data_IF_663394320623
#
_entry.id   IF_663394320623
#
_cell.length_a   1.000
_cell.length_b   1.000
_cell.length_c   1.000
_cell.angle_alpha   90.00
_cell.angle_beta   90.00
_cell.angle_gamma   90.00
#
_symmetry.space_group_name_H-M   'P 1'
#
loop_
_entity.id
_entity.type
_entity.pdbx_description
1 polymer ?
#
# COMPACT_ATOMS: atom_id res chain seq x y z
N UNK A 1 -14.03 37.60 -19.53
CA UNK A 1 -13.66 36.67 -19.84
C UNK A 1 -14.35 36.41 -21.35
N UNK A 2 -13.59 36.66 -22.40
CA UNK A 2 -14.17 36.45 -23.58
C UNK A 2 -13.97 34.27 -23.88
N UNK A 3 -15.50 34.07 -23.88
CA UNK A 3 -15.87 32.56 -24.47
C UNK A 3 -15.04 32.90 -25.93
N UNK A 4 -13.84 32.32 -25.92
CA UNK A 4 -13.32 31.92 -27.14
C UNK A 4 -14.37 30.77 -27.84
N UNK A 5 -15.37 30.75 -28.83
CA UNK A 5 -16.03 30.02 -29.33
C UNK A 5 -15.04 29.07 -29.75
N UNK A 6 -14.28 28.00 -29.08
CA UNK A 6 -13.73 26.57 -29.30
C UNK A 6 -14.16 25.55 -30.35
N UNK A 7 -15.85 26.32 -30.98
CA UNK A 7 -15.99 25.00 -31.57
C UNK A 7 -15.92 25.86 -33.39
N UNK A 8 -15.13 26.65 -33.44
CA UNK A 8 -14.64 27.27 -34.73
C UNK A 8 -13.72 26.43 -35.21
N UNK A 9 -14.34 25.51 -36.00
CA UNK A 9 -13.45 24.39 -36.58
C UNK A 9 -12.72 25.33 -37.70
N UNK A 10 -12.66 25.71 -38.35
CA UNK A 10 -11.97 26.22 -39.92
C UNK A 10 -12.00 27.85 -39.81
N UNK A 11 -11.31 28.29 -39.62
CA UNK A 11 -10.77 29.92 -40.54
C UNK A 11 -9.89 30.37 -41.61
N UNK A 12 -10.70 30.86 -42.34
CA UNK A 12 -9.86 31.38 -43.66
C UNK A 12 -9.08 32.39 -43.35
N UNK A 13 -7.76 32.29 -42.98
CA UNK A 13 -6.72 33.25 -42.83
C UNK A 13 -5.61 33.02 -44.35
N UNK A 14 -5.27 34.16 -45.04
CA UNK A 14 -4.63 34.81 -46.39
C UNK A 14 -4.66 33.33 -47.42
N UNK A 15 -6.27 33.02 -47.45
CA UNK A 15 -6.89 32.13 -48.84
C UNK A 15 -6.64 30.80 -48.11
N UNK A 16 -6.75 30.29 -47.19
CA UNK A 16 -5.40 29.51 -46.93
C UNK A 16 -6.96 28.68 -45.71
N UNK A 17 -7.99 27.68 -45.49
CA UNK A 17 -8.58 27.46 -44.08
C UNK A 17 -7.33 26.34 -43.28
N UNK A 18 -7.09 27.25 -42.40
CA UNK A 18 -6.85 26.04 -41.20
C UNK A 18 -7.73 26.29 -39.95
N UNK A 19 -7.49 24.54 -39.82
CA UNK A 19 -8.39 24.26 -39.08
C UNK A 19 -7.59 24.38 -37.27
N UNK A 20 -8.32 25.50 -36.92
CA UNK A 20 -7.56 26.04 -35.54
C UNK A 20 -8.39 25.08 -34.34
N UNK A 21 -9.55 23.72 -34.59
CA UNK A 21 -9.68 22.98 -33.54
C UNK A 21 -8.99 22.44 -33.21
N UNK A 22 -8.11 21.35 -34.57
CA UNK A 22 -7.32 20.55 -34.32
C UNK A 22 -5.80 20.94 -33.98
N UNK A 23 -5.93 21.44 -34.00
CA UNK A 23 -4.32 22.56 -33.70
C UNK A 23 -4.61 22.46 -32.13
N UNK A 24 -5.27 23.93 -31.71
CA UNK A 24 -5.53 23.65 -30.15
C UNK A 24 -5.89 22.61 -29.36
N UNK A 25 -6.42 21.49 -29.92
CA UNK A 25 -6.85 20.20 -29.44
C UNK A 25 -5.27 19.67 -28.98
N UNK A 26 -4.43 19.95 -30.29
CA UNK A 26 -2.94 18.87 -30.15
C UNK A 26 -2.36 19.63 -28.86
N UNK A 27 -2.53 21.11 -28.87
CA UNK A 27 -1.56 21.99 -28.16
C UNK A 27 -1.89 21.81 -26.56
N UNK A 28 -3.17 21.46 -26.44
CA UNK A 28 -4.01 21.11 -25.09
C UNK A 28 -3.41 19.99 -24.35
N UNK A 29 -3.90 19.08 -25.62
CA UNK A 29 -3.42 17.72 -25.04
C UNK A 29 -1.47 17.35 -24.67
N UNK A 30 -0.60 18.03 -25.39
CA UNK A 30 0.51 18.38 -25.17
C UNK A 30 0.57 19.21 -23.53
N UNK A 31 0.56 20.02 -23.08
CA UNK A 31 0.17 21.14 -22.14
C UNK A 31 -0.27 19.87 -21.09
N UNK A 32 -1.08 19.16 -21.44
CA UNK A 32 -1.97 17.80 -19.95
C UNK A 32 -0.64 16.84 -20.04
N UNK A 33 0.16 16.35 -20.57
CA UNK A 33 1.10 15.49 -20.68
C UNK A 33 2.03 16.08 -19.90
N UNK A 34 2.23 17.22 -20.47
CA UNK A 34 3.40 18.26 -19.63
C UNK A 34 3.04 18.31 -18.14
N UNK A 35 1.94 18.42 -17.72
CA UNK A 35 1.15 18.89 -16.66
C UNK A 35 1.69 17.75 -15.36
N UNK A 36 0.78 16.57 -16.35
CA UNK A 36 0.59 14.81 -15.89
C UNK A 36 2.22 14.45 -15.15
N UNK A 37 3.11 15.01 -16.24
CA UNK A 37 5.04 14.36 -16.25
C UNK A 37 5.03 15.12 -14.85
N UNK A 38 5.02 16.41 -14.97
CA UNK A 38 5.20 17.14 -13.74
C UNK A 38 5.04 16.83 -12.59
N UNK A 39 3.64 16.49 -12.43
CA UNK A 39 2.83 16.00 -11.43
C UNK A 39 3.93 15.07 -10.82
N UNK A 40 3.77 13.66 -11.50
CA UNK A 40 4.90 12.89 -11.15
C UNK A 40 6.42 13.15 -10.25
N UNK A 41 6.76 13.76 -11.53
CA UNK A 41 8.43 14.31 -11.06
C UNK A 41 8.42 15.40 -10.08
N UNK A 42 7.17 15.89 -9.66
CA UNK A 42 7.04 16.78 -8.36
C UNK A 42 7.02 15.59 -7.26
N UNK A 43 5.74 14.33 -7.34
CA UNK A 43 6.15 13.67 -6.08
C UNK A 43 7.34 12.72 -6.07
N UNK A 44 8.15 12.46 -6.98
CA UNK A 44 9.46 11.53 -6.90
C UNK A 44 10.27 12.43 -5.85
N UNK A 45 10.32 13.66 -5.77
CA UNK A 45 11.04 14.33 -5.15
C UNK A 45 10.60 14.72 -3.61
N UNK A 46 9.18 14.40 -3.16
CA UNK A 46 8.30 14.82 -2.16
C UNK A 46 8.50 13.52 -1.12
N UNK A 47 8.55 12.14 -1.36
CA UNK A 47 8.17 11.38 -0.92
C UNK A 47 6.95 10.48 -0.80
N UNK A 48 6.72 9.22 -0.26
CA UNK A 48 5.61 8.67 -0.49
C UNK A 48 4.50 9.48 0.47
N UNK A 49 3.92 10.22 1.20
CA UNK A 49 3.20 11.06 1.62
C UNK A 49 2.62 12.43 0.60
N UNK A 50 3.79 12.11 -0.29
CA UNK A 50 3.41 13.44 -1.56
C UNK A 50 1.99 12.94 -2.42
N UNK A 51 1.34 11.32 -2.21
CA UNK A 51 0.50 10.94 -3.51
C UNK A 51 -0.65 11.54 -3.09
N UNK A 52 -1.02 11.90 -2.13
CA UNK A 52 -1.92 13.06 -2.20
C UNK A 52 -2.32 14.22 -2.93
N UNK A 53 -1.06 14.73 -2.53
CA UNK A 53 -0.95 16.19 -3.66
C UNK A 53 -0.90 15.51 -5.38
N UNK A 54 0.06 14.49 -5.89
CA UNK A 54 -0.38 13.48 -7.04
C UNK A 54 -1.65 13.48 -7.11
N UNK A 55 -2.50 12.50 -6.26
CA UNK A 55 -3.65 12.87 -6.72
C UNK A 55 -4.85 13.38 -7.06
N UNK A 56 -4.74 14.73 -5.92
CA UNK A 56 -5.34 15.77 -6.06
C UNK A 56 -5.39 16.90 -7.32
N UNK A 57 -3.83 16.49 -7.96
CA UNK A 57 -3.41 16.88 -9.17
C UNK A 57 -4.07 16.43 -10.62
N UNK A 58 -3.83 14.50 -10.73
CA UNK A 58 -4.04 13.68 -11.53
C UNK A 58 -5.87 14.02 -11.66
N UNK A 59 -6.39 14.17 -10.53
CA UNK A 59 -8.26 14.43 -10.45
C UNK A 59 -8.53 15.78 -10.95
N UNK A 60 -7.10 16.83 -10.80
CA UNK A 60 -7.82 17.96 -11.20
C UNK A 60 -7.47 18.11 -12.97
N UNK A 61 -6.73 17.84 -13.21
CA UNK A 61 -6.26 17.57 -15.24
C UNK A 61 -7.57 16.58 -15.19
N UNK A 62 -7.84 15.71 -14.72
CA UNK A 62 -9.21 15.01 -15.20
C UNK A 62 -10.29 15.39 -15.53
N UNK A 63 -10.76 16.68 -14.50
CA UNK A 63 -12.01 17.02 -14.38
C UNK A 63 -11.47 18.71 -16.14
N UNK A 64 -10.46 19.29 -15.65
CA UNK A 64 -10.23 19.91 -17.14
C UNK A 64 -10.65 19.14 -18.39
N UNK A 65 -9.49 18.00 -18.23
CA UNK A 65 -10.20 17.53 -19.53
C UNK A 65 -11.56 17.35 -19.73
N UNK A 66 -11.94 16.54 -19.04
CA UNK A 66 -13.44 16.62 -18.88
C UNK A 66 -14.58 17.93 -19.52
N UNK A 67 -13.99 18.60 -18.71
CA UNK A 67 -14.71 20.35 -19.75
C UNK A 67 -14.01 20.73 -20.77
N UNK A 68 -12.99 20.47 -21.17
CA UNK A 68 -12.13 20.87 -22.57
C UNK A 68 -13.28 19.72 -23.62
N UNK A 69 -13.18 19.04 -23.29
CA UNK A 69 -13.84 17.94 -24.11
C UNK A 69 -15.55 17.93 -24.30
N UNK A 70 -16.10 18.65 -23.21
CA UNK A 70 -17.80 19.03 -23.02
C UNK A 70 -17.99 20.41 -24.08
N UNK A 71 -16.53 21.47 -24.13
CA UNK A 71 -16.56 22.72 -25.03
C UNK A 71 -16.41 22.37 -26.23
N UNK A 72 -15.92 21.17 -26.95
CA UNK A 72 -16.06 20.76 -28.31
C UNK A 72 -14.78 20.21 -29.10
N UNK A 73 -13.85 20.57 -27.97
CA UNK A 73 -12.46 19.92 -28.15
C UNK A 73 -12.30 17.98 -28.66
N UNK A 74 -11.72 17.76 -29.89
CA UNK A 74 -11.71 16.40 -29.73
C UNK A 74 -10.41 16.50 -29.17
N UNK A 75 -10.41 15.49 -27.89
CA UNK A 75 -9.42 15.07 -27.32
C UNK A 75 -9.30 13.48 -27.09
N UNK A 76 -7.60 13.11 -27.07
CA UNK A 76 -8.17 11.74 -26.52
C UNK A 76 -8.49 11.41 -25.23
N UNK A 77 -8.88 10.31 -25.05
CA UNK A 77 -9.73 9.64 -23.71
C UNK A 77 -8.61 9.84 -22.28
N UNK A 78 -8.96 10.35 -21.55
CA UNK A 78 -8.03 11.11 -20.36
C UNK A 78 -6.88 9.75 -20.02
N UNK A 79 -7.92 8.32 -19.60
CA UNK A 79 -6.96 6.68 -19.54
C UNK A 79 -5.99 6.68 -19.79
N UNK A 80 -6.23 6.86 -21.48
CA UNK A 80 -4.85 6.58 -22.56
C UNK A 80 -4.06 7.73 -22.29
N UNK A 81 -3.76 8.60 -22.37
CA UNK A 81 -3.21 9.67 -21.92
C UNK A 81 -2.52 9.80 -20.63
N UNK A 82 -2.81 9.11 -19.61
CA UNK A 82 -2.41 9.08 -18.03
C UNK A 82 -1.64 7.74 -18.28
N UNK A 83 -2.02 6.75 -19.05
CA UNK A 83 -1.34 5.47 -19.21
C UNK A 83 0.37 5.65 -19.51
N UNK A 84 -0.19 6.67 -20.90
CA UNK A 84 1.17 7.06 -21.29
C UNK A 84 2.27 7.51 -20.85
N UNK A 85 1.69 8.53 -20.18
CA UNK A 85 2.49 9.30 -19.33
C UNK A 85 2.90 8.32 -17.91
N UNK A 86 2.28 7.26 -17.65
CA UNK A 86 2.95 6.23 -16.96
C UNK A 86 3.55 5.56 -16.96
N UNK A 87 3.34 5.19 -18.11
CA UNK A 87 4.36 3.59 -18.99
C UNK A 87 5.33 4.43 -19.54
N UNK A 88 6.66 3.65 -18.83
CA UNK A 88 7.36 3.93 -19.90
C UNK A 88 8.04 3.50 -20.96
N UNK A 89 8.97 2.66 -21.95
CA UNK A 89 9.12 1.92 -22.77
C UNK A 89 9.34 0.86 -22.21
N UNK A 90 8.60 0.53 -21.04
CA UNK A 90 8.81 -1.07 -20.62
C UNK A 90 7.35 -1.46 -20.16
N UNK A 91 6.94 -2.58 -20.22
CA UNK A 91 5.59 -3.35 -19.64
C UNK A 91 5.38 -3.58 -18.40
N UNK A 92 4.57 -3.31 -17.44
CA UNK A 92 4.52 -3.98 -16.14
C UNK A 92 4.84 -2.92 -15.10
N UNK A 93 5.22 -3.49 -13.72
CA UNK A 93 5.59 -2.32 -12.55
C UNK A 93 7.03 -1.68 -13.23
N UNK A 94 7.99 -2.23 -13.88
CA UNK A 94 8.99 -2.14 -14.43
C UNK A 94 8.65 -0.45 -15.06
N UNK A 95 8.04 -0.54 -15.87
CA UNK A 95 7.21 0.40 -16.59
C UNK A 95 6.71 1.52 -15.94
N UNK A 96 6.15 1.32 -15.25
CA UNK A 96 4.86 2.10 -14.18
C UNK A 96 6.50 3.04 -13.12
N UNK A 97 6.37 4.63 -13.98
CA UNK A 97 7.34 5.23 -13.18
C UNK A 97 7.21 5.40 -11.82
N UNK A 98 5.52 5.28 -11.04
CA UNK A 98 5.02 5.87 -10.21
C UNK A 98 5.26 4.45 -9.16
N UNK A 99 4.73 3.54 -9.66
CA UNK A 99 4.69 2.44 -8.80
C UNK A 99 6.39 1.72 -8.34
N UNK A 100 7.68 1.68 -9.16
CA UNK A 100 8.77 1.60 -8.63
C UNK A 100 9.18 2.69 -8.01
N UNK A 101 8.67 3.81 -7.52
CA UNK A 101 9.18 5.44 -7.33
C UNK A 101 8.27 4.64 -5.72
N UNK A 102 7.43 4.34 -5.68
CA UNK A 102 6.50 3.36 -4.34
C UNK A 102 7.26 2.68 -3.81
N UNK A 103 7.29 1.46 -4.61
CA UNK A 103 8.43 0.32 -4.37
C UNK A 103 9.31 0.93 -2.83
N UNK A 104 10.53 1.53 -3.69
CA UNK A 104 11.68 1.73 -3.40
C UNK A 104 11.61 2.77 -2.71
N UNK A 105 10.29 3.54 -1.84
CA UNK A 105 10.29 4.35 -0.60
C UNK A 105 9.62 3.84 0.32
N UNK A 106 8.44 2.57 0.25
CA UNK A 106 8.60 1.45 0.89
C UNK A 106 9.55 0.92 1.71
N UNK A 107 10.91 0.00 0.66
CA UNK A 107 11.99 -0.60 1.51
C UNK A 107 12.69 0.85 1.74
N UNK A 108 12.64 1.76 1.52
CA UNK A 108 13.84 2.61 1.89
C UNK A 108 13.71 3.54 3.25
N UNK A 109 12.37 3.55 3.24
CA UNK A 109 11.54 4.61 4.05
C UNK A 109 10.68 3.87 4.80
N UNK A 110 9.13 3.98 4.62
CA UNK A 110 8.32 3.57 5.45
C UNK A 110 8.57 2.23 6.39
N UNK A 111 9.39 1.05 5.59
CA UNK A 111 9.66 -0.18 6.78
C UNK A 111 10.80 0.32 7.50
N UNK A 112 11.87 0.70 7.06
CA UNK A 112 12.97 1.03 8.66
C UNK A 112 12.78 2.37 9.27
N UNK A 113 11.57 3.52 8.62
CA UNK A 113 11.97 4.82 9.65
C UNK A 113 10.81 5.15 10.13
N UNK A 114 9.43 4.36 9.70
CA UNK A 114 8.60 5.09 10.17
C UNK A 114 7.84 3.45 11.09
N UNK A 115 7.08 4.69 12.38
CA UNK A 115 6.13 3.64 13.10
C UNK A 115 4.95 3.50 12.86
N UNK A 116 3.88 2.59 13.07
CA UNK A 116 2.91 2.27 12.81
C UNK A 116 1.76 2.62 14.52
N UNK A 117 1.12 3.67 14.02
CA UNK A 117 -0.08 3.89 15.28
C UNK A 117 -1.22 3.77 15.28
N UNK A 118 -1.55 2.09 15.82
CA UNK A 118 -3.10 1.59 15.75
C UNK A 118 -4.50 2.60 15.37
N UNK A 119 -4.34 3.30 16.76
CA UNK A 119 -4.94 4.54 17.30
C UNK A 119 -5.61 5.40 16.33
N UNK A 120 -4.56 6.02 15.81
CA UNK A 120 -4.94 6.34 14.33
C UNK A 120 -4.83 5.87 13.04
N UNK A 121 -4.35 4.83 13.06
CA UNK A 121 -4.70 3.83 11.84
C UNK A 121 -3.55 4.76 11.23
N UNK A 122 -1.96 5.26 11.57
CA UNK A 122 -1.35 6.05 10.65
C UNK A 122 0.07 5.73 10.70
N UNK A 123 1.22 5.81 10.23
CA UNK A 123 2.42 5.48 9.83
C UNK A 123 3.17 7.19 10.26
N UNK A 124 3.85 7.07 11.37
CA UNK A 124 4.73 8.50 11.60
C UNK A 124 5.78 8.02 11.92
N UNK A 125 6.59 9.49 11.34
CA UNK A 125 8.04 9.22 11.32
C UNK A 125 8.43 8.79 12.93
N UNK A 126 9.85 8.46 12.94
CA UNK A 126 10.23 7.54 13.86
C UNK A 126 11.61 8.99 14.03
N UNK A 127 11.55 9.37 15.07
CA UNK A 127 12.69 10.34 15.63
C UNK A 127 14.05 9.95 15.99
N UNK A 128 13.71 8.38 16.20
CA UNK A 128 15.08 7.58 16.59
C UNK A 128 16.58 8.18 15.34
N UNK A 129 17.28 8.45 15.55
CA UNK A 129 18.67 8.68 14.70
C UNK A 129 18.97 6.81 14.55
N UNK A 130 18.22 5.78 13.86
CA UNK A 130 19.33 4.39 13.50
C UNK A 130 20.61 4.65 13.00
N UNK A 131 21.47 4.57 13.31
CA UNK A 131 22.84 3.70 12.40
C UNK A 131 22.56 3.32 10.83
N UNK A 132 21.46 3.58 9.97
CA UNK A 132 21.20 3.37 8.85
C UNK A 132 22.70 3.50 8.06
N UNK A 133 23.94 2.71 7.87
CA UNK A 133 24.29 3.14 6.87
C UNK A 133 24.46 3.49 5.82
N UNK A 134 24.22 4.66 5.32
CA UNK A 134 23.96 5.77 4.18
C UNK A 134 23.75 4.37 2.67
N UNK A 135 22.52 4.17 3.14
CA UNK A 135 21.76 3.30 1.66
C UNK A 135 21.93 4.61 1.16
N UNK A 136 22.14 4.90 -0.28
CA UNK A 136 21.88 5.60 -1.01
C UNK A 136 20.47 6.18 -1.39
N UNK A 137 20.00 5.81 -1.36
CA UNK A 137 18.36 6.25 -1.24
C UNK A 137 17.95 7.19 -0.52
N UNK A 138 18.65 8.11 0.58
CA UNK A 138 18.37 9.00 1.55
C UNK A 138 19.15 10.09 0.56
N UNK A 139 18.66 10.41 -0.38
CA UNK A 139 19.38 11.34 -1.30
C UNK A 139 18.53 12.84 -0.64
N UNK A 140 19.07 13.66 0.30
CA UNK A 140 18.56 14.79 0.74
C UNK A 140 17.45 15.24 -0.26
N UNK A 141 16.08 15.13 0.08
CA UNK A 141 14.90 15.64 -0.96
C UNK A 141 15.04 16.81 -1.58
N UNK A 142 15.92 17.56 -0.37
CA UNK A 142 16.53 19.22 -0.82
C UNK A 142 17.13 19.24 -2.19
N UNK A 143 18.63 18.27 -2.51
CA UNK A 143 19.13 18.05 -3.49
C UNK A 143 18.46 17.63 -4.43
N UNK A 144 17.61 16.70 -4.55
CA UNK A 144 16.37 16.04 -5.74
C UNK A 144 15.62 17.21 -6.29
N UNK A 145 14.99 18.04 -5.06
CA UNK A 145 13.75 19.48 -4.99
C UNK A 145 14.77 20.15 -6.37
N UNK A 146 15.98 20.54 -5.69
CA UNK A 146 17.14 21.14 -6.25
C UNK A 146 17.19 20.89 -8.06
N UNK A 147 17.88 19.89 -8.35
CA UNK A 147 18.24 18.50 -9.60
C UNK A 147 16.42 18.89 -10.18
N UNK A 148 15.39 18.43 -9.99
CA UNK A 148 14.27 18.01 -10.54
C UNK A 148 13.75 19.86 -11.27
N UNK A 149 13.89 21.01 -9.86
CA UNK A 149 13.76 22.10 -10.59
C UNK A 149 15.06 22.64 -11.59
N UNK A 150 16.65 22.44 -11.63
CA UNK A 150 16.75 22.64 -12.90
C UNK A 150 16.39 22.05 -13.98
N UNK A 151 16.57 20.50 -13.80
CA UNK A 151 16.17 19.88 -14.84
C UNK A 151 15.04 20.49 -15.86
N UNK A 152 13.59 20.76 -15.11
CA UNK A 152 12.80 21.43 -15.87
C UNK A 152 12.66 22.29 -16.35
N UNK A 153 14.03 23.57 -15.61
CA UNK A 153 13.90 24.84 -16.44
C UNK A 153 14.81 24.73 -17.85
N UNK A 154 15.63 23.66 -17.36
CA UNK A 154 16.01 23.31 -18.77
C UNK A 154 15.10 22.48 -19.74
N UNK A 155 14.62 21.51 -19.37
CA UNK A 155 14.05 20.90 -20.50
C UNK A 155 12.40 21.72 -21.23
N UNK A 156 11.87 22.95 -20.45
CA UNK A 156 11.19 23.65 -20.42
C UNK A 156 10.78 25.07 -20.10
N UNK A 157 12.27 26.04 -20.88
CA UNK A 157 12.13 27.40 -20.51
C UNK A 157 10.47 27.92 -20.72
N UNK A 158 9.46 27.82 -21.06
CA UNK A 158 8.42 28.82 -20.61
C UNK A 158 7.63 28.21 -20.04
N UNK A 159 8.07 27.14 -19.41
CA UNK A 159 7.45 26.44 -18.00
C UNK A 159 7.77 27.31 -16.56
N UNK A 160 8.97 28.61 -17.00
CA UNK A 160 9.65 29.91 -15.71
C UNK A 160 8.72 30.47 -15.58
N UNK A 161 7.73 30.80 -16.66
CA UNK A 161 6.27 32.02 -16.47
C UNK A 161 5.19 31.33 -16.24
N UNK A 162 4.55 30.14 -16.23
CA UNK A 162 3.38 29.62 -15.73
C UNK A 162 3.21 28.49 -15.05
N UNK A 163 4.64 28.33 -13.97
CA UNK A 163 4.62 26.85 -13.28
C UNK A 163 3.29 26.62 -12.29
N UNK A 164 2.47 27.70 -12.33
CA UNK A 164 1.65 27.20 -11.27
C UNK A 164 0.28 27.09 -12.45
N UNK A 165 0.33 27.08 -13.64
CA UNK A 165 -0.87 27.14 -14.64
C UNK A 165 -0.95 25.53 -14.71
N UNK A 166 0.77 24.80 -14.72
CA UNK A 166 1.05 22.91 -14.43
C UNK A 166 0.12 22.44 -13.73
N UNK A 167 -0.38 22.84 -12.26
CA UNK A 167 -0.45 22.66 -11.22
C UNK A 167 -2.00 22.99 -10.83
N UNK A 168 -2.38 23.80 -9.89
CA UNK A 168 -4.33 24.07 -9.69
C UNK A 168 -4.32 25.32 -10.37
N UNK A 169 -3.59 26.00 -11.47
CA UNK A 169 -3.86 26.75 -12.38
C UNK A 169 -3.37 27.98 -11.66
N UNK A 170 -3.87 28.33 -10.12
CA UNK A 170 -2.73 29.37 -9.88
C UNK A 170 -2.12 29.13 -8.71
N UNK A 171 -1.93 30.48 -8.43
CA UNK A 171 -0.57 30.40 -6.77
C UNK A 171 -1.18 30.54 -5.66
N UNK A 172 -2.73 31.04 -5.62
CA UNK A 172 -3.62 30.86 -4.05
C UNK A 172 -4.53 30.22 -4.73
N UNK A 173 -4.93 29.20 -5.28
CA UNK A 173 -5.49 27.81 -5.46
C UNK A 173 -4.45 26.86 -5.14
N UNK A 174 -2.99 26.69 -5.31
CA UNK A 174 -2.53 25.50 -5.23
C UNK A 174 -1.79 26.23 -3.99
N UNK A 175 -1.80 26.94 -3.23
CA UNK A 175 -1.41 27.62 -1.63
C UNK A 175 -2.79 26.77 -0.60
N UNK A 176 -3.69 27.03 -1.30
CA UNK A 176 -5.03 26.48 -0.40
C UNK A 176 -5.45 25.05 0.04
N UNK A 177 -5.24 24.76 -1.52
CA UNK A 177 -5.35 22.65 -1.72
C UNK A 177 -4.12 22.50 -1.08
N UNK A 178 -3.25 22.99 -1.32
CA UNK A 178 -1.96 22.38 -0.18
C UNK A 178 -2.32 22.38 1.26
N UNK A 179 -2.59 23.63 1.67
CA UNK A 179 -3.11 23.87 2.61
C UNK A 179 -4.20 22.92 3.48
N UNK A 180 -5.28 22.44 2.50
CA UNK A 180 -6.26 21.83 2.74
C UNK A 180 -5.73 19.93 2.55
N UNK A 181 -4.96 19.36 1.98
CA UNK A 181 -4.02 18.48 1.84
C UNK A 181 -3.28 18.45 3.04
N UNK A 182 -4.12 17.31 4.48
CA UNK A 182 -3.80 17.58 5.81
C UNK A 182 -2.34 15.70 5.51
N UNK A 183 -1.45 15.92 6.28
CA UNK A 183 -0.88 14.91 6.29
C UNK A 183 0.67 14.73 5.40
N UNK A 184 1.37 15.83 5.67
CA UNK A 184 2.82 16.15 4.79
C UNK A 184 3.47 15.34 6.27
N UNK A 185 4.49 14.05 5.87
CA UNK A 185 5.13 13.39 6.96
C UNK A 185 4.62 12.26 7.60
N UNK A 186 3.25 11.87 7.25
CA UNK A 186 2.51 10.67 7.79
C UNK A 186 1.62 9.78 6.32
N UNK A 187 1.82 8.47 6.88
CA UNK A 187 1.19 7.77 5.67
C UNK A 187 -0.12 6.98 6.63
N UNK A 188 -1.33 7.35 6.26
CA UNK A 188 -2.63 6.59 6.17
C UNK A 188 -3.25 6.32 5.67
N UNK A 189 -4.90 5.86 5.64
CA UNK A 189 -5.89 5.69 5.18
C UNK A 189 -5.95 6.23 4.02
N UNK A 190 -5.99 7.86 3.75
CA UNK A 190 -6.26 8.80 3.08
C UNK A 190 -5.48 8.34 1.69
N UNK A 191 -3.96 7.85 2.33
CA UNK A 191 -2.20 8.09 1.36
C UNK A 191 -2.20 7.10 0.53
N UNK A 192 -3.33 5.72 0.96
CA UNK A 192 -3.30 4.23 0.64
C UNK A 192 -4.89 4.72 -0.35
N UNK A 193 -5.71 5.04 0.45
CA UNK A 193 -6.70 5.26 -0.92
C UNK A 193 -6.53 6.24 -2.45
N UNK A 194 -5.52 7.46 -2.04
CA UNK A 194 -4.93 8.03 -2.77
C UNK A 194 -3.99 6.94 -3.79
N UNK A 195 -3.03 6.17 -3.08
CA UNK A 195 -2.57 4.98 -4.04
C UNK A 195 -3.37 4.59 -4.79
N UNK A 196 -4.39 3.83 -4.40
CA UNK A 196 -5.55 2.93 -5.07
C UNK A 196 -5.99 3.26 -6.40
N UNK A 197 -5.97 4.78 -6.30
CA UNK A 197 -6.83 5.61 -7.28
C UNK A 197 -5.30 6.00 -8.39
N UNK A 198 -4.92 6.34 -8.17
CA UNK A 198 -3.76 6.95 -8.73
C UNK A 198 -3.34 5.60 -9.58
N UNK A 199 -2.67 4.43 -9.22
CA UNK A 199 -1.66 3.59 -9.30
C UNK A 199 -2.91 2.60 -10.30
N UNK A 200 -3.98 2.58 -9.75
CA UNK A 200 -5.28 1.11 -10.38
C UNK A 200 -4.75 0.11 -9.32
N UNK A 201 -5.43 -1.07 -9.18
CA UNK A 201 -6.02 -2.28 -8.44
C UNK A 201 -4.32 -3.02 -8.74
N UNK A 202 -4.40 -2.97 -10.56
CA UNK A 202 -3.26 -3.64 -10.66
C UNK A 202 -2.09 -3.62 -10.19
N UNK A 203 -1.36 -2.62 -10.67
CA UNK A 203 -0.35 -2.00 -9.98
C UNK A 203 0.18 -2.36 -8.64
N UNK A 204 -0.85 -1.73 -7.81
CA UNK A 204 -1.03 -1.68 -6.55
C UNK A 204 -0.60 -3.22 -5.87
N UNK A 205 -1.46 -4.33 -6.60
CA UNK A 205 -1.11 -5.92 -6.19
C UNK A 205 0.46 -6.65 -6.97
N UNK A 206 0.60 -5.79 -8.02
CA UNK A 206 2.37 -5.84 -8.01
C UNK A 206 2.98 -4.96 -7.25
N UNK A 207 2.82 -4.01 -7.05
CA UNK A 207 3.56 -3.20 -5.24
C UNK A 207 3.57 -3.95 -4.42
N UNK A 208 3.00 -4.50 -4.17
CA UNK A 208 2.48 -5.31 -3.03
C UNK A 208 3.62 -6.98 -3.04
N UNK A 209 3.28 -7.30 -4.19
CA UNK A 209 4.02 -8.56 -4.50
C UNK A 209 5.56 -8.39 -4.33
N UNK A 210 6.15 -6.74 -5.00
CA UNK A 210 7.30 -6.67 -4.57
C UNK A 210 8.09 -6.27 -3.78
N UNK A 211 6.96 -5.80 -2.54
CA UNK A 211 7.27 -5.11 -1.55
C UNK A 211 7.71 -6.62 -0.19
N UNK A 212 6.29 -7.95 -0.67
CA UNK A 212 6.40 -8.74 0.32
C UNK A 212 7.52 -9.86 -0.34
N UNK A 213 7.76 -9.44 -1.42
CA UNK A 213 8.90 -10.50 -1.84
C UNK A 213 10.14 -10.18 -1.57
N UNK A 214 10.59 -8.91 -0.83
CA UNK A 214 11.87 -8.02 0.06
C UNK A 214 11.66 -8.83 1.36
N UNK A 215 10.39 -9.06 2.06
CA UNK A 215 10.50 -9.74 3.64
C UNK A 215 11.88 -11.09 3.29
N UNK A 216 11.51 -11.38 2.33
CA UNK A 216 12.17 -12.66 2.46
C UNK A 216 13.39 -12.91 2.83
N UNK A 217 14.41 -11.76 2.58
CA UNK A 217 16.10 -11.54 3.18
C UNK A 217 15.68 -11.12 4.09
N UNK A 218 14.84 -10.19 4.42
CA UNK A 218 14.60 -9.68 6.03
C UNK A 218 14.37 -10.61 6.62
N UNK A 219 13.80 -11.45 7.19
CA UNK A 219 13.45 -13.06 7.60
C UNK A 219 14.94 -13.85 7.54
N UNK A 220 15.11 -14.08 6.39
CA UNK A 220 15.88 -15.69 5.98
C UNK A 220 17.28 -15.41 6.67
N UNK A 221 17.51 -13.67 6.19
CA UNK A 221 19.05 -13.44 6.68
C UNK A 221 19.41 -12.51 7.68
N UNK A 222 18.01 -12.20 8.03
CA UNK A 222 17.83 -11.10 9.84
C UNK A 222 17.06 -12.09 10.87
N UNK A 223 15.76 -12.33 10.43
CA UNK A 223 15.30 -12.52 11.86
C UNK A 223 15.67 -14.10 12.70
N UNK A 224 15.82 -14.35 11.53
CA UNK A 224 16.18 -16.39 12.07
C UNK A 224 17.41 -16.24 12.22
N UNK A 225 18.54 -16.04 11.84
CA UNK A 225 20.12 -15.63 12.31
C UNK A 225 19.93 -14.97 13.71
N UNK A 226 19.15 -13.60 14.26
CA UNK A 226 19.46 -13.38 15.51
C UNK A 226 18.51 -13.85 16.63
N UNK A 227 17.31 -14.70 15.74
CA UNK A 227 16.81 -15.73 16.99
C UNK A 227 17.63 -16.78 17.38
N UNK A 228 18.24 -17.39 16.58
CA UNK A 228 19.08 -18.58 16.91
C UNK A 228 20.50 -18.17 17.72
N UNK A 229 20.53 -16.98 17.81
CA UNK A 229 21.77 -16.14 18.13
C UNK A 229 21.23 -16.03 20.21
N UNK A 230 20.08 -15.32 19.72
CA UNK A 230 19.25 -15.32 21.36
C UNK A 230 19.12 -16.66 21.98
N UNK A 231 18.73 -17.22 21.23
CA UNK A 231 18.72 -18.57 21.88
C UNK A 231 19.61 -19.51 22.18
N UNK A 232 20.44 -19.00 21.61
CA UNK A 232 22.22 -19.68 21.82
C UNK A 232 22.72 -19.12 23.10
N UNK A 233 22.42 -18.11 23.28
CA UNK A 233 23.38 -17.43 23.95
C UNK A 233 22.35 -16.40 25.44
N UNK A 234 21.62 -16.43 25.55
CA UNK A 234 20.47 -15.95 26.62
C UNK A 234 19.62 -16.37 27.13
N UNK A 235 19.05 -17.62 26.97
CA UNK A 235 18.33 -18.15 26.90
C UNK A 235 18.58 -19.39 27.93
N UNK A 236 18.64 -19.11 29.34
CA UNK A 236 18.21 -20.24 30.80
C UNK A 236 17.65 -21.45 30.12
N UNK A 237 18.03 -22.71 30.34
CA UNK A 237 16.93 -23.58 29.57
C UNK A 237 16.41 -24.36 31.42
N UNK A 238 16.51 -23.57 32.50
CA UNK A 238 16.05 -23.67 33.78
C UNK A 238 15.04 -21.70 34.17
N UNK A 239 14.42 -21.73 32.79
CA UNK A 239 13.47 -20.40 33.51
C UNK A 239 12.09 -20.65 33.67
N UNK A 240 11.82 -21.19 35.22
CA UNK A 240 10.79 -21.42 35.82
C UNK A 240 10.21 -19.68 36.36
N UNK A 241 8.89 -20.08 36.00
CA UNK A 241 7.77 -19.03 36.54
C UNK A 241 8.35 -18.83 37.94
N UNK A 242 8.72 -17.90 38.67
CA UNK A 242 8.33 -17.73 40.35
C UNK A 242 7.05 -17.63 41.02
N UNK A 243 6.50 -18.77 41.96
CA UNK A 243 5.33 -18.49 42.38
C UNK A 243 5.17 -17.15 42.56
N UNK A 244 3.77 -17.01 42.64
CA UNK A 244 3.23 -15.60 42.93
C UNK A 244 2.54 -15.37 44.01
N UNK A 245 2.92 -16.84 45.09
CA UNK A 245 3.09 -16.67 46.54
C UNK A 245 3.97 -16.42 47.40
N UNK A 246 5.02 -16.31 46.53
CA UNK A 246 6.24 -16.44 47.51
C UNK A 246 7.21 -15.31 47.23
N UNK A 247 6.81 -14.70 46.20
CA UNK A 247 7.63 -13.63 45.61
C UNK A 247 6.93 -12.33 45.62
N UNK A 248 7.41 -11.33 45.71
CA UNK A 248 6.79 -9.99 45.42
C UNK A 248 7.14 -9.12 43.86
N UNK A 249 6.26 -8.46 43.20
CA UNK A 249 6.47 -7.94 41.95
C UNK A 249 7.79 -7.08 41.60
N UNK A 250 8.33 -6.76 42.43
CA UNK A 250 10.21 -6.49 42.73
C UNK A 250 10.75 -7.67 42.68
N UNK A 251 10.97 -8.27 43.30
CA UNK A 251 11.17 -9.51 43.55
C UNK A 251 11.06 -10.32 41.94
N UNK A 252 10.26 -10.49 41.25
CA UNK A 252 10.11 -11.53 40.02
C UNK A 252 10.53 -10.27 38.75
N UNK A 253 10.47 -9.06 39.08
CA UNK A 253 11.10 -8.15 38.20
C UNK A 253 12.70 -7.96 38.03
N UNK A 254 13.03 -8.20 39.66
CA UNK A 254 14.60 -8.58 39.34
C UNK A 254 15.10 -10.28 38.90
N UNK A 255 14.01 -10.93 39.06
CA UNK A 255 14.63 -12.10 38.71
C UNK A 255 14.18 -12.28 36.96
N UNK A 256 13.57 -11.62 36.02
CA UNK A 256 13.83 -11.75 34.81
C UNK A 256 15.05 -10.45 34.26
N UNK A 257 14.85 -9.39 35.02
CA UNK A 257 16.38 -8.41 34.69
C UNK A 257 17.58 -8.60 35.18
N UNK A 258 17.80 -9.08 36.01
CA UNK A 258 19.15 -8.92 36.53
C UNK A 258 19.61 -10.37 36.67
N UNK A 259 18.87 -11.87 36.58
CA UNK A 259 18.93 -12.97 36.62
C UNK A 259 19.10 -13.59 35.61
N UNK A 260 17.83 -13.48 34.81
CA UNK A 260 18.00 -14.63 33.30
C UNK A 260 17.87 -13.59 32.07
N UNK A 261 17.55 -12.53 32.00
CA UNK A 261 17.46 -11.84 30.75
C UNK A 261 18.48 -10.87 30.66
N UNK A 262 19.59 -10.90 31.57
CA UNK A 262 20.96 -9.88 31.25
C UNK A 262 21.57 -10.50 30.00
N UNK A 263 21.81 -10.83 29.61
CA UNK A 263 22.30 -11.74 28.21
C UNK A 263 21.96 -11.08 27.34
N UNK A 264 20.82 -10.99 27.05
CA UNK A 264 19.90 -10.86 26.07
C UNK A 264 19.82 -9.12 26.12
N UNK A 265 19.89 -8.78 27.10
CA UNK A 265 19.36 -7.21 27.10
C UNK A 265 20.60 -6.21 26.96
N UNK A 266 22.19 -6.63 27.44
CA UNK A 266 23.39 -6.63 26.78
C UNK A 266 23.73 -6.92 25.34
N UNK A 267 23.03 -7.62 24.76
CA UNK A 267 22.97 -8.17 23.17
C UNK A 267 23.37 -6.79 22.52
N UNK A 268 24.59 -6.39 21.68
CA UNK A 268 24.73 -4.80 20.89
C UNK A 268 23.62 -4.84 19.97
N UNK A 269 23.47 -5.86 19.10
CA UNK A 269 22.75 -5.42 18.15
C UNK A 269 21.10 -5.73 18.67
N UNK A 270 20.55 -5.74 19.44
CA UNK A 270 19.45 -6.03 20.33
C UNK A 270 18.03 -5.07 19.65
N UNK A 271 18.63 -3.95 19.96
CA UNK A 271 18.28 -2.56 19.04
C UNK A 271 18.12 -2.06 17.32
N UNK A 272 19.25 -2.33 17.22
CA UNK A 272 19.58 -2.00 15.74
C UNK A 272 19.37 -3.19 14.87
N UNK A 273 19.52 -4.38 14.85
CA UNK A 273 19.28 -5.17 13.98
C UNK A 273 17.99 -6.14 14.52
N UNK A 274 17.64 -6.57 15.74
CA UNK A 274 16.48 -7.59 16.12
C UNK A 274 15.18 -6.88 15.94
N UNK A 275 14.87 -5.72 16.73
CA UNK A 275 13.93 -5.16 17.07
C UNK A 275 13.68 -4.46 15.79
N UNK A 276 14.68 -3.71 14.93
CA UNK A 276 14.51 -2.99 13.43
C UNK A 276 13.73 -4.13 12.59
N UNK A 277 14.78 -5.59 12.31
CA UNK A 277 14.08 -6.01 11.52
C UNK A 277 12.54 -6.69 11.99
N UNK A 278 12.15 -6.74 12.87
CA UNK A 278 11.19 -6.96 13.81
C UNK A 278 9.99 -5.68 13.10
N UNK A 279 10.18 -4.64 13.03
CA UNK A 279 9.78 -3.19 13.26
C UNK A 279 9.31 -3.79 11.42
N UNK A 280 10.57 -3.90 10.63
CA UNK A 280 10.25 -3.45 8.98
C UNK A 280 9.08 -4.67 8.75
N UNK A 281 9.15 -6.00 9.48
CA UNK A 281 8.41 -6.74 9.07
C UNK A 281 6.68 -6.87 9.13
N UNK A 282 6.39 -5.92 10.01
CA UNK A 282 5.94 -5.99 10.98
C UNK A 282 5.04 -4.27 10.50
N UNK A 283 5.82 -3.63 10.48
CA UNK A 283 5.10 -2.40 9.14
C UNK A 283 4.60 -3.02 8.02
N UNK A 284 5.08 -3.64 7.11
CA UNK A 284 4.67 -4.29 5.82
C UNK A 284 3.35 -4.97 6.35
N UNK A 285 3.39 -5.65 7.52
CA UNK A 285 1.57 -6.13 7.68
C UNK A 285 0.73 -5.04 7.95
N UNK A 286 1.13 -4.29 8.58
CA UNK A 286 0.41 -2.98 8.87
C UNK A 286 0.10 -2.53 7.59
N UNK A 287 0.85 -1.98 6.59
CA UNK A 287 0.61 -1.65 5.44
C UNK A 287 0.12 -2.49 4.64
N UNK A 288 0.12 -3.58 4.73
CA UNK A 288 -0.83 -4.18 4.11
C UNK A 288 -2.17 -4.31 4.39
N UNK A 289 -2.61 -4.43 5.50
CA UNK A 289 -3.61 -4.39 6.43
C UNK A 289 -4.58 -2.99 6.19
N UNK A 290 -2.86 -1.92 6.09
CA UNK A 290 -4.10 -0.90 5.72
C UNK A 290 -4.38 -0.31 4.17
N UNK A 291 -3.68 -1.02 3.40
CA UNK A 291 -4.11 -1.57 1.92
C UNK A 291 -5.42 -2.14 1.62
N UNK A 292 -5.76 -3.04 2.52
CA UNK A 292 -7.16 -4.23 2.90
C UNK A 292 -8.38 -3.07 3.24
N UNK A 293 -8.17 -2.52 4.06
CA UNK A 293 -8.86 -1.06 4.60
C UNK A 293 -9.25 -0.58 3.36
N UNK A 294 -8.38 -0.07 2.35
CA UNK A 294 -8.85 1.55 1.56
C UNK A 294 -9.55 0.61 0.52
N UNK A 295 -8.77 -0.58 0.01
CA UNK A 295 -9.68 -1.24 -0.78
C UNK A 295 -11.10 -1.89 -0.43
N UNK A 296 -11.30 -2.29 0.61
CA UNK A 296 -12.68 -2.41 1.17
C UNK A 296 -13.25 -1.36 0.74
N UNK A 297 -12.84 -0.05 1.85
CA UNK A 297 -14.21 1.36 1.86
C UNK A 297 -14.01 1.93 -0.12
N UNK A 298 -13.18 0.95 -0.94
CA UNK A 298 -13.33 1.77 -2.33
C UNK A 298 -14.66 0.47 -3.11
N UNK A 299 -14.35 -0.81 -2.47
CA UNK A 299 -15.10 -1.74 -3.24
C UNK A 299 -17.05 -1.65 -2.50
N UNK A 300 -16.58 -1.47 -1.13
CA UNK A 300 -17.61 -0.97 -0.85
C UNK A 300 -18.78 0.21 -1.49
N UNK A 301 -18.21 0.91 -1.45
CA UNK A 301 -18.62 2.87 -2.21
C UNK A 301 -18.91 2.43 -3.52
N UNK A 302 -18.40 1.72 -4.39
CA UNK A 302 -18.72 1.28 -5.75
C UNK A 302 -19.80 0.30 -5.98
N UNK A 303 -19.42 -0.73 -5.02
CA UNK A 303 -20.65 -1.65 -4.98
C UNK A 303 -22.11 -1.20 -4.32
N UNK A 304 -22.26 -0.33 -3.90
CA UNK A 304 -23.18 0.53 -3.12
C UNK A 304 -24.17 1.04 -4.12
N UNK A 305 -23.46 2.08 -5.21
CA UNK A 305 -23.49 2.81 -6.05
C UNK A 305 -23.90 1.77 -7.47
N UNK A 306 -23.17 0.96 -7.48
CA UNK A 306 -23.94 -0.31 -8.36
C UNK A 306 -25.02 -1.21 -7.92
N UNK A 307 -25.34 -1.39 -7.12
CA UNK A 307 -26.52 -1.97 -6.33
C UNK A 307 -27.67 -1.50 -6.95
N UNK A 308 -27.70 0.20 -6.39
CA UNK A 308 -28.83 1.07 -6.69
C UNK A 308 -29.73 0.76 -8.28
N UNK A 309 -28.74 0.30 -9.51
CA UNK A 309 -28.74 0.05 -10.74
C UNK A 309 -29.11 -1.36 -10.73
N UNK A 310 -28.40 -2.36 -10.20
CA UNK A 310 -28.67 -3.40 -10.51
C UNK A 310 -29.94 -4.36 -9.51
N UNK A 311 -30.29 -3.78 -8.76
CA UNK A 311 -31.50 -4.60 -7.45
C UNK A 311 -32.58 -4.19 -8.57
N UNK A 312 -32.74 -3.16 -9.59
CA UNK A 312 -34.27 -2.75 -10.03
C UNK A 312 -34.79 -3.17 -11.43
N UNK A 313 -33.83 -3.69 -12.22
CA UNK A 313 -34.17 -3.76 -13.35
C UNK A 313 -34.34 -5.17 -13.66
N UNK A 314 -32.95 -6.47 -13.10
CA UNK A 314 -32.63 -7.13 -13.92
C UNK A 314 -33.71 -9.00 -14.01
N UNK A 315 -34.72 -8.78 -12.32
CA UNK A 315 -35.23 -9.72 -12.29
C UNK A 315 -36.65 -9.69 -12.88
N UNK A 316 -37.29 -8.05 -13.25
CA UNK A 316 -38.24 -7.99 -13.64
C UNK A 316 -38.38 -7.85 -15.15
N UNK A 317 -37.10 -7.48 -16.10
CA UNK A 317 -37.28 -7.35 -17.30
C UNK A 317 -37.06 -8.42 -18.40
N UNK A 318 -36.37 -9.24 -17.56
CA UNK A 318 -35.53 -10.22 -18.34
C UNK A 318 -36.98 -11.37 -18.73
N UNK A 319 -37.50 -11.81 -17.24
CA UNK A 319 -38.53 -12.30 -17.17
C UNK A 319 -39.93 -11.97 -18.46
N UNK A 320 -39.87 -10.65 -18.66
CA UNK A 320 -40.99 -10.28 -19.07
C UNK A 320 -41.05 -9.86 -20.80
N UNK A 321 -39.53 -9.88 -21.01
CA UNK A 321 -38.81 -9.42 -22.40
C UNK A 321 -38.54 -11.27 -23.09
N UNK A 322 -37.91 -12.12 -22.42
CA UNK A 322 -37.80 -13.55 -22.51
C UNK A 322 -39.78 -14.14 -23.17
N UNK A 323 -40.18 -13.59 -22.30
CA UNK A 323 -41.85 -13.68 -22.60
C UNK A 323 -42.43 -13.46 -23.92
N UNK A 324 -42.08 -12.25 -24.17
CA UNK A 324 -42.33 -11.63 -25.37
C UNK A 324 -42.20 -11.96 -26.57
N UNK A 325 -40.90 -12.31 -26.61
CA UNK A 325 -39.58 -13.24 -27.64
C UNK A 325 -40.31 -13.92 -28.21
N UNK A 326 -41.08 -14.76 -27.15
CA UNK A 326 -41.15 -16.11 -27.82
C UNK A 326 -42.88 -16.14 -28.40
N UNK A 327 -43.33 -15.02 -28.00
CA UNK A 327 -44.98 -15.23 -28.27
C UNK A 327 -44.80 -14.62 -30.22
N UNK A 328 -44.31 -13.78 -30.12
CA UNK A 328 -43.90 -13.10 -31.72
C UNK A 328 -43.15 -13.77 -33.00
N UNK A 329 -43.53 -14.69 -33.38
CA UNK A 329 -42.89 -15.25 -34.89
C UNK A 329 -42.67 -14.89 -35.58
N UNK A 330 -42.43 -13.36 -35.79
CA UNK A 330 -41.77 -12.75 -36.55
C UNK A 330 -40.69 -12.14 -36.94
N UNK A 331 -39.78 -12.69 -37.86
CA UNK A 331 -38.49 -12.35 -37.77
C UNK A 331 -37.77 -11.30 -38.98
N UNK A 332 -37.97 -10.05 -38.46
CA UNK A 332 -37.32 -9.16 -39.25
C UNK A 332 -36.04 -8.64 -39.05
N UNK A 333 -35.08 -8.28 -39.90
CA UNK A 333 -34.05 -8.31 -39.76
C UNK A 333 -33.65 -6.81 -38.29
N UNK A 334 -34.70 -6.09 -38.48
CA UNK A 334 -34.43 -5.02 -36.88
C UNK A 334 -34.72 -5.67 -35.65
N UNK A 335 -35.20 -6.68 -36.31
CA UNK A 335 -35.09 -7.48 -34.42
C UNK A 335 -34.07 -8.52 -33.92
N UNK A 336 -33.85 -9.03 -35.12
CA UNK A 336 -32.31 -9.59 -35.16
C UNK A 336 -31.28 -8.49 -34.74
N UNK A 337 -31.23 -7.26 -35.18
CA UNK A 337 -30.31 -6.12 -34.95
C UNK A 337 -30.58 -5.47 -33.41
N UNK A 338 -31.55 -5.61 -32.93
CA UNK A 338 -32.03 -5.27 -31.43
C UNK A 338 -31.80 -6.70 -30.43
N UNK A 339 -31.88 -7.54 -30.58
CA UNK A 339 -31.42 -8.74 -30.10
C UNK A 339 -29.85 -8.60 -30.01
N UNK A 340 -29.13 -8.60 -30.65
CA UNK A 340 -27.63 -8.56 -31.02
C UNK A 340 -27.41 -6.92 -29.74
N UNK A 341 -27.92 -6.05 -29.59
CA UNK A 341 -27.80 -5.20 -28.82
C UNK A 341 -28.40 -5.42 -27.63
N UNK A 342 -29.22 -6.17 -27.14
CA UNK A 342 -29.71 -6.47 -26.20
C UNK A 342 -28.96 -7.56 -25.33
N UNK A 343 -28.36 -8.95 -26.79
CA UNK A 343 -27.65 -9.69 -25.85
C UNK A 343 -26.47 -8.94 -25.35
N UNK A 344 -25.75 -7.97 -25.89
CA UNK A 344 -24.30 -7.02 -25.82
C UNK A 344 -24.67 -6.60 -24.39
N UNK A 345 -25.66 -5.96 -24.17
CA UNK A 345 -26.02 -5.05 -23.35
C UNK A 345 -26.60 -6.15 -21.92
N UNK A 346 -27.25 -7.33 -22.36
CA UNK A 346 -27.23 -8.21 -21.46
C UNK A 346 -26.04 -9.08 -20.81
N UNK A 347 -25.09 -9.10 -21.78
CA UNK A 347 -23.27 -9.73 -21.18
C UNK A 347 -22.60 -8.47 -20.62
N UNK A 348 -22.71 -7.37 -20.74
CA UNK A 348 -22.65 -6.07 -20.16
C UNK A 348 -22.79 -5.94 -18.88
N UNK A 349 -24.23 -6.36 -18.40
CA UNK A 349 -25.25 -6.46 -16.98
C UNK A 349 -25.05 -7.28 -16.29
N UNK A 350 -24.55 -8.71 -16.91
CA UNK A 350 -24.06 -9.96 -16.19
C UNK A 350 -23.00 -10.02 -16.02
N UNK A 351 -21.66 -9.09 -16.49
CA UNK A 351 -20.24 -8.86 -15.99
C UNK A 351 -20.45 -7.83 -14.82
N UNK A 352 -20.87 -6.50 -14.78
CA UNK A 352 -21.67 -5.92 -13.88
C UNK A 352 -22.11 -6.32 -12.76
N UNK A 353 -23.28 -7.48 -12.18
CA UNK A 353 -23.34 -8.20 -11.47
C UNK A 353 -22.20 -9.26 -11.08
N UNK A 354 -21.70 -9.94 -11.63
CA UNK A 354 -20.63 -10.77 -11.39
C UNK A 354 -19.41 -9.67 -10.64
N UNK A 355 -19.12 -8.54 -11.08
CA UNK A 355 -18.29 -7.24 -10.75
C UNK A 355 -18.80 -7.07 -9.15
N UNK A 356 -19.92 -6.69 -9.36
CA UNK A 356 -21.11 -6.46 -8.02
C UNK A 356 -20.43 -7.56 -7.06
N UNK A 357 -20.62 -9.16 -7.53
CA UNK A 357 -20.69 -10.30 -6.44
C UNK A 357 -19.54 -10.47 -6.22
N UNK A 358 -18.46 -9.92 -6.89
CA UNK A 358 -16.92 -10.22 -6.45
C UNK A 358 -16.52 -9.16 -5.27
N UNK A 359 -17.11 -8.03 -5.62
CA UNK A 359 -17.27 -6.87 -4.83
C UNK A 359 -17.85 -7.26 -3.34
N UNK A 360 -18.44 -8.31 -2.92
CA UNK A 360 -18.56 -8.85 -1.76
C UNK A 360 -18.00 -9.85 -1.29
N UNK A 361 -17.07 -10.84 -2.24
CA UNK A 361 -16.23 -11.62 -2.02
C UNK A 361 -14.97 -11.05 -1.45
N UNK A 362 -14.64 -10.18 -0.04
CA UNK A 362 -13.61 -10.22 0.31
C UNK A 362 -12.29 -11.07 0.45
N UNK A 363 -11.58 -10.60 -0.51
CA UNK A 363 -9.73 -10.87 -0.57
C UNK A 363 -9.25 -10.40 -0.12
N UNK A 364 -8.61 -10.99 1.36
CA UNK A 364 -7.61 -9.97 1.69
C UNK A 364 -6.35 -10.00 1.47
N UNK A 365 -5.16 -8.94 1.25
CA UNK A 365 -3.82 -8.67 1.03
C UNK A 365 -3.25 -9.38 1.71
N UNK A 366 -3.71 -8.90 3.22
CA UNK A 366 -2.74 -9.45 4.94
C UNK A 366 -2.79 -10.93 4.50
N UNK A 367 -3.97 -11.65 4.26
CA UNK A 367 -4.02 -12.89 4.06
C UNK A 367 -2.61 -13.00 2.97
N UNK A 368 -3.17 -12.92 2.13
CA UNK A 368 -1.76 -13.04 0.78
C UNK A 368 -0.46 -12.75 1.42
N UNK A 369 -0.18 -11.80 2.08
CA UNK A 369 1.29 -11.47 2.73
C UNK A 369 1.62 -12.43 4.03
N UNK A 370 0.63 -12.99 4.78
CA UNK A 370 0.81 -13.83 5.53
C UNK A 370 1.09 -15.12 5.23
N UNK A 371 0.22 -15.70 4.01
CA UNK A 371 0.60 -17.11 3.42
C UNK A 371 1.99 -17.09 2.77
N UNK A 372 2.80 -16.00 2.14
CA UNK A 372 3.80 -16.00 1.80
C UNK A 372 4.51 -15.99 2.94
N UNK A 373 4.70 -14.72 3.86
CA UNK A 373 5.81 -15.24 5.12
C UNK A 373 5.57 -16.98 5.71
N UNK A 374 4.60 -17.16 5.52
CA UNK A 374 4.47 -18.72 6.21
C UNK A 374 5.78 -19.57 4.93
N UNK A 375 5.79 -19.24 3.83
CA UNK A 375 6.69 -19.94 3.06
C UNK A 375 8.02 -19.37 3.11
N UNK A 376 8.35 -18.19 3.95
CA UNK A 376 9.37 -17.79 4.39
C UNK A 376 10.36 -18.34 5.20
N UNK A 377 9.34 -18.46 6.24
CA UNK A 377 9.72 -19.53 7.83
C UNK A 377 9.66 -20.76 7.85
N UNK A 378 9.32 -21.20 7.00
CA UNK A 378 9.17 -23.14 6.81
C UNK A 378 10.06 -23.62 7.29
N UNK A 379 11.41 -23.58 6.70
CA UNK A 379 12.87 -23.97 7.28
C UNK A 379 12.92 -23.99 8.66
N UNK A 380 12.57 -22.65 8.84
CA UNK A 380 12.79 -21.98 11.07
C UNK A 380 11.65 -23.06 11.54
N UNK A 381 10.19 -23.29 10.69
CA UNK A 381 9.26 -23.67 11.97
C UNK A 381 9.53 -24.79 12.49
N UNK A 382 10.40 -25.69 11.88
CA UNK A 382 11.07 -27.19 13.10
C UNK A 382 11.66 -26.70 14.51
N UNK A 383 12.56 -25.78 14.22
CA UNK A 383 13.61 -25.22 15.07
C UNK A 383 12.54 -24.49 16.23
N UNK A 384 11.75 -23.57 15.74
CA UNK A 384 10.81 -22.59 16.64
C UNK A 384 9.62 -23.10 16.68
N UNK A 385 9.33 -24.57 17.08
CA UNK A 385 8.37 -25.16 17.51
C UNK A 385 8.92 -26.18 18.65
N UNK A 386 10.37 -26.42 18.57
CA UNK A 386 10.98 -26.71 19.83
C UNK A 386 11.37 -28.55 19.64
N UNK A 387 11.43 -28.72 18.39
CA UNK A 387 11.82 -30.00 17.77
C UNK A 387 11.71 -31.29 18.60
N UNK A 388 10.55 -31.42 18.37
CA UNK A 388 9.78 -32.83 18.70
C UNK A 388 9.19 -33.35 17.55
N UNK A 389 9.90 -34.57 17.11
CA UNK A 389 9.66 -35.75 16.96
C UNK A 389 8.44 -36.24 17.69
N UNK A 390 7.06 -35.72 17.72
CA UNK A 390 6.13 -36.77 18.53
C UNK A 390 6.04 -38.05 17.63
N UNK A 391 6.29 -38.76 17.79
CA UNK A 391 6.00 -40.25 18.03
C UNK A 391 4.48 -40.39 16.74
N UNK A 392 5.04 -40.32 15.42
CA UNK A 392 3.89 -41.62 14.25
C UNK A 392 2.41 -40.87 14.37
N UNK A 393 1.76 -39.67 14.41
CA UNK A 393 0.41 -39.83 14.68
C UNK A 393 0.24 -38.35 13.53
N UNK A 394 0.41 -39.00 11.92
CA UNK A 394 -0.13 -37.94 10.97
C UNK A 394 -1.87 -37.32 11.89
N UNK A 395 -1.63 -35.95 11.57
CA UNK A 395 -3.69 -36.10 11.60
C UNK A 395 -3.95 -35.03 12.69
N UNK A 396 -3.35 -35.35 13.95
CA UNK A 396 -3.66 -34.85 15.53
C UNK A 396 -3.87 -33.15 15.35
N UNK A 397 -4.98 -32.02 14.90
CA UNK A 397 -4.43 -31.09 15.34
C UNK A 397 -5.18 -30.93 17.18
N UNK A 398 -3.64 -30.90 17.85
CA UNK A 398 -4.11 -30.97 19.44
C UNK A 398 -4.22 -29.68 20.02
N UNK A 399 -5.26 -29.14 20.53
CA UNK A 399 -5.61 -28.32 21.37
C UNK A 399 -3.93 -27.56 22.11
N UNK A 400 -3.78 -26.31 22.20
CA UNK A 400 -2.33 -25.17 22.88
C UNK A 400 -2.17 -26.37 24.04
N UNK A 401 -1.08 -26.19 24.10
CA UNK A 401 -0.43 -26.84 25.28
C UNK A 401 -1.28 -25.76 26.70
N UNK A 402 -1.78 -26.22 27.86
CA UNK A 402 -1.91 -25.84 28.70
C UNK A 402 -0.76 -25.14 29.23
N UNK A 403 -0.47 -23.81 29.74
CA UNK A 403 -0.02 -22.79 30.14
C UNK A 403 0.88 -23.09 31.30
N UNK A 404 0.82 -24.52 32.28
CA UNK A 404 1.20 -25.23 32.80
C UNK A 404 2.19 -26.22 32.48
N UNK A 405 2.80 -26.54 31.40
CA UNK A 405 3.24 -27.23 30.69
C UNK A 405 4.87 -26.65 30.46
N UNK A 406 4.88 -25.17 31.34
CA UNK A 406 6.49 -24.69 31.16
C UNK A 406 7.48 -25.31 31.57
N UNK A 407 7.39 -26.48 31.60
CA UNK A 407 8.79 -27.19 31.75
C UNK A 407 9.04 -27.90 30.91
N UNK A 408 9.53 -28.15 29.85
CA UNK A 408 10.17 -28.59 29.02
C UNK A 408 11.93 -28.14 29.22
N UNK A 409 12.24 -29.86 29.92
CA UNK A 409 13.76 -30.18 30.02
C UNK A 409 14.40 -30.06 28.77
N UNK A 410 14.31 -29.62 27.68
CA UNK A 410 15.15 -29.86 26.18
C UNK A 410 15.36 -28.43 26.15
N UNK A 411 16.77 -28.84 25.28
CA UNK A 411 17.24 -27.72 24.89
C UNK A 411 16.72 -26.58 23.81
N UNK A 412 15.98 -26.93 23.52
CA UNK A 412 15.03 -26.75 22.36
C UNK A 412 14.12 -25.18 22.54
N UNK A 413 14.43 -24.09 22.82
CA UNK A 413 13.99 -22.82 22.91
C UNK A 413 12.85 -22.48 21.39
N UNK A 414 11.43 -22.17 22.03
CA UNK A 414 10.69 -22.15 21.32
C UNK A 414 10.15 -21.02 21.32
N UNK A 415 9.88 -20.19 20.15
CA UNK A 415 9.98 -18.82 19.47
C UNK A 415 8.82 -17.94 20.46
N UNK A 416 7.53 -18.30 20.97
CA UNK A 416 7.39 -17.79 21.93
C UNK A 416 7.61 -17.52 23.17
N UNK A 417 8.69 -17.98 23.75
CA UNK A 417 9.65 -18.34 24.82
C UNK A 417 10.80 -16.55 24.80
N UNK A 418 11.48 -16.77 23.53
CA UNK A 418 12.25 -15.50 22.89
C UNK A 418 11.05 -14.34 22.89
N UNK A 419 10.16 -14.86 22.17
CA UNK A 419 9.03 -13.23 22.11
C UNK A 419 8.86 -12.60 23.71
N UNK A 420 8.22 -13.75 24.29
CA UNK A 420 8.14 -12.99 25.51
C UNK A 420 9.16 -12.52 26.26
N UNK A 421 10.31 -12.85 26.23
CA UNK A 421 11.43 -11.98 26.84
C UNK A 421 11.94 -11.06 26.13
N UNK A 422 11.91 -11.07 24.74
CA UNK A 422 12.02 -9.82 24.11
C UNK A 422 10.90 -8.36 24.49
N UNK A 423 9.99 -8.63 24.68
CA UNK A 423 8.62 -8.07 25.12
C UNK A 423 8.92 -7.97 26.30
N UNK A 424 8.93 -8.61 27.56
CA UNK A 424 9.46 -8.11 29.08
C UNK A 424 10.84 -7.11 28.68
N UNK A 425 12.03 -7.37 28.10
CA UNK A 425 12.83 -6.00 28.07
C UNK A 425 12.49 -4.98 27.20
N UNK A 426 11.30 -4.67 26.34
CA UNK A 426 10.80 -3.75 25.27
C UNK A 426 10.09 -2.86 26.68
N UNK A 427 8.99 -3.42 26.95
CA UNK A 427 8.34 -2.74 28.34
C UNK A 427 8.67 -2.31 29.27
N UNK A 428 9.86 -2.67 29.87
CA UNK A 428 11.19 -2.17 31.12
C UNK A 428 11.47 -1.28 30.58
N UNK A 429 12.05 -1.33 29.53
CA UNK A 429 13.46 -0.43 28.45
C UNK A 429 12.28 1.04 28.63
N UNK A 430 10.97 0.94 27.46
CA UNK A 430 10.43 1.76 27.35
C UNK A 430 9.81 2.31 28.38
N UNK A 431 9.75 1.62 29.49
CA UNK A 431 9.12 2.71 30.70
C UNK A 431 10.10 3.63 31.04
N UNK A 432 11.69 3.17 30.93
CA UNK A 432 12.98 3.86 31.53
C UNK A 432 13.11 4.58 30.84
N UNK A 433 13.16 4.83 29.30
CA UNK A 433 13.39 5.88 28.08
C UNK A 433 12.51 5.50 27.16
N UNK A 434 11.06 6.06 26.88
CA UNK A 434 10.10 6.09 26.57
C UNK A 434 10.49 6.30 25.17
N UNK A 435 11.27 7.65 24.97
CA UNK A 435 11.29 8.72 23.63
C UNK A 435 12.80 7.68 23.24
N UNK A 436 13.59 6.65 23.31
CA UNK A 436 14.93 5.63 22.96
C UNK A 436 13.98 4.23 22.40
N UNK A 437 13.22 4.19 22.67
CA UNK A 437 12.34 2.35 22.53
C UNK A 437 10.78 2.68 21.74
N UNK A 438 10.55 3.38 21.23
CA UNK A 438 9.46 3.91 20.39
C UNK A 438 9.66 3.17 18.72
N UNK A 439 9.03 1.79 18.69
CA UNK A 439 9.35 1.20 17.80
C UNK A 439 7.91 0.97 16.95
N UNK A 440 6.64 1.48 18.05
CA UNK A 440 5.33 1.34 17.14
C UNK A 440 5.01 0.22 17.55
N UNK A 441 3.64 -0.01 17.24
CA UNK A 441 2.83 -1.08 17.05
C UNK A 441 3.31 -2.11 16.15
N UNK A 442 3.80 -2.23 14.88
CA UNK A 442 4.60 -2.98 13.80
C UNK A 442 5.31 -3.54 14.77
N UNK A 443 6.45 -3.59 15.64
CA UNK A 443 7.16 -4.30 16.38
C UNK A 443 5.94 -6.15 17.13
N UNK A 444 5.17 -5.32 17.59
CA UNK A 444 3.87 -6.21 18.01
C UNK A 444 3.20 -7.23 17.01
N UNK A 445 2.84 -6.53 15.98
CA UNK A 445 2.34 -7.73 14.77
C UNK A 445 3.18 -8.60 14.27
N UNK A 446 4.27 -8.14 13.76
CA UNK A 446 5.55 -9.05 13.83
C UNK A 446 5.36 -10.55 14.14
N UNK A 447 5.63 -10.33 15.65
CA UNK A 447 5.95 -11.04 16.72
C UNK A 447 4.43 -11.65 16.80
N UNK A 448 3.32 -11.23 16.93
CA UNK A 448 2.03 -11.37 17.31
C UNK A 448 1.84 -12.25 16.00
N UNK A 449 2.25 -11.96 14.40
CA UNK A 449 2.53 -12.73 13.06
C UNK A 449 3.00 -13.83 13.30
N UNK A 450 3.98 -14.10 13.37
CA UNK A 450 5.18 -15.60 13.64
C UNK A 450 4.34 -16.56 14.51
N UNK A 451 3.91 -15.95 15.51
CA UNK A 451 2.96 -16.99 16.87
C UNK A 451 1.46 -17.31 16.20
N UNK A 452 1.28 -16.68 14.91
CA UNK A 452 0.09 -17.30 14.47
C UNK A 452 0.64 -18.05 13.73
N UNK A 453 1.47 -18.06 13.00
CA UNK A 453 1.68 -18.90 11.93
C UNK A 453 2.39 -20.00 12.01
N UNK A 454 3.12 -20.59 13.84
CA UNK A 454 3.60 -20.98 14.59
C UNK A 454 2.43 -22.12 14.89
N UNK A 455 1.23 -21.83 14.95
CA UNK A 455 0.15 -22.71 15.48
C UNK A 455 -0.63 -23.91 14.42
#
# INVERSE_FOLDING_TARGET
>A
FMRVNLKVKHVKLLGRSVDLSSQLSWRVEDLQRTSLWYAQSRFEATGLSGILELEALVRTSRFAHAYLSEDGLQLTPFEEVWQDVCEGLRTGLAGNRIARYCVGQIRAHLLPCMYFEERSRTFVESELEMDYEDTEGHTDSRKQMRLLKKHLENTHPDLKRDKYALLFGSRLATSRILAALKGRGTFGRQHATAMLQVMGEENVSLLLEASTNQLQGLVREGIIPYLSKIAAVGLDADMKLPSARDYTVEGVMGYFEDAKLKDVASYPPLRTGVIQQFRELGNMLCFADLLDEALAALLLSSGRQVRNFVQSKTEAVIEDSARRLQTSGVLGEEAQLQSKRLTGIAGHTRSVSELSELSSKHVSLLHNVLAKLDQFIANAKLTWMGGKDYDGVPGAVLPLPPWHLLSSSSKDVEFHWVWSSLTFLLLVKSCRSPGEWQFGDGLQWAGCAIMHLLR
#
